data_IF_796908477884
#
_entry.id   IF_796908477884
#
_cell.length_a   1.000
_cell.length_b   1.000
_cell.length_c   1.000
_cell.angle_alpha   90.00
_cell.angle_beta   90.00
_cell.angle_gamma   90.00
#
_symmetry.space_group_name_H-M   'P 1'
#
loop_
_entity.id
_entity.type
_entity.pdbx_description
1 polymer ?
#
# COMPACT_ATOMS: atom_id res chain seq x y z
N UNK A 1 -36.36 9.73 -7.41
CA UNK A 1 -35.34 9.63 -7.37
C UNK A 1 -34.65 10.73 -7.42
N UNK A 2 -34.09 11.13 -6.15
CA UNK A 2 -32.79 12.04 -5.65
C UNK A 2 -31.56 12.21 -6.52
N UNK A 3 -31.14 13.54 -6.52
CA UNK A 3 -30.42 13.88 -7.48
C UNK A 3 -29.02 13.52 -6.55
N UNK A 4 -27.77 12.63 -7.04
CA UNK A 4 -26.46 13.16 -6.07
C UNK A 4 -25.84 13.97 -6.86
N UNK A 5 -25.40 14.90 -5.83
CA UNK A 5 -24.75 15.87 -6.79
C UNK A 5 -23.21 15.41 -6.56
N UNK A 6 -22.64 15.86 -7.64
CA UNK A 6 -21.31 15.72 -8.27
C UNK A 6 -20.84 16.73 -9.00
N UNK A 7 -19.45 16.47 -8.83
CA UNK A 7 -18.68 17.73 -10.03
C UNK A 7 -19.00 18.08 -10.86
N UNK A 8 -19.36 16.82 -11.89
CA UNK A 8 -19.82 16.76 -13.00
C UNK A 8 -21.06 16.29 -13.14
N UNK A 9 -21.76 15.98 -14.26
CA UNK A 9 -22.58 15.02 -14.75
C UNK A 9 -22.43 14.23 -15.45
N UNK A 10 -22.45 12.45 -14.68
CA UNK A 10 -22.36 11.62 -15.18
C UNK A 10 -23.37 10.91 -14.93
N UNK A 11 -23.17 9.37 -15.93
CA UNK A 11 -23.84 8.44 -15.99
C UNK A 11 -23.84 7.49 -14.88
N UNK A 12 -25.03 7.42 -14.71
CA UNK A 12 -24.85 6.17 -13.33
C UNK A 12 -24.93 4.51 -13.79
N UNK A 13 -24.01 3.95 -13.07
CA UNK A 13 -23.98 2.48 -12.95
C UNK A 13 -23.51 2.00 -11.58
N UNK A 14 -23.74 0.86 -11.35
CA UNK A 14 -24.33 -0.47 -10.70
C UNK A 14 -22.41 -0.80 -10.66
N UNK A 15 -21.51 -0.55 -9.38
CA UNK A 15 -20.56 -1.20 -9.86
C UNK A 15 -20.03 -2.44 -8.15
N UNK A 16 -19.71 -3.73 -8.70
CA UNK A 16 -19.78 -4.31 -7.40
C UNK A 16 -18.07 -4.98 -7.04
N UNK A 17 -17.47 -4.13 -5.77
CA UNK A 17 -16.51 -4.83 -5.62
C UNK A 17 -16.45 -5.74 -4.60
N UNK A 18 -15.33 -6.87 -4.72
CA UNK A 18 -15.39 -7.94 -4.37
C UNK A 18 -14.21 -8.34 -3.85
N UNK A 19 -13.74 -8.23 -2.42
CA UNK A 19 -12.71 -8.49 -1.62
C UNK A 19 -12.89 -9.46 -0.74
N UNK A 20 -11.68 -10.47 -0.18
CA UNK A 20 -12.10 -11.22 0.85
C UNK A 20 -13.00 -10.59 1.85
N UNK A 21 -12.41 -9.54 2.41
CA UNK A 21 -13.03 -8.68 3.74
C UNK A 21 -13.34 -7.18 3.59
N UNK A 22 -14.72 -6.67 3.61
CA UNK A 22 -14.45 -5.11 3.64
C UNK A 22 -14.34 -4.24 5.36
N UNK A 23 -13.82 -5.44 6.35
CA UNK A 23 -13.41 -4.71 7.44
C UNK A 23 -12.09 -3.76 7.43
N UNK A 24 -12.35 -2.97 8.06
CA UNK A 24 -11.08 -1.65 7.95
C UNK A 24 -11.18 -0.93 9.66
N UNK A 25 -9.95 -0.41 9.75
CA UNK A 25 -9.77 0.25 11.17
C UNK A 25 -11.16 1.09 11.51
N UNK A 26 -11.47 1.79 11.00
CA UNK A 26 -12.36 2.70 11.22
C UNK A 26 -13.75 2.00 11.41
N UNK A 27 -14.09 0.72 11.33
CA UNK A 27 -15.06 -0.34 12.01
C UNK A 27 -14.70 -0.16 13.24
N UNK A 28 -13.41 -0.52 14.03
CA UNK A 28 -13.00 -0.48 15.45
C UNK A 28 -13.43 0.93 15.76
N UNK A 29 -13.00 2.31 15.26
CA UNK A 29 -13.37 3.58 16.03
C UNK A 29 -14.42 3.77 15.80
N UNK A 30 -15.60 3.55 14.67
CA UNK A 30 -16.98 3.33 15.46
C UNK A 30 -17.43 3.23 16.39
N UNK A 31 -17.33 1.95 16.63
CA UNK A 31 -17.93 1.57 17.71
C UNK A 31 -17.53 2.30 19.12
N UNK A 32 -16.38 1.88 19.15
CA UNK A 32 -15.20 2.64 20.30
C UNK A 32 -15.83 4.45 20.71
N UNK A 33 -15.96 4.96 19.48
CA UNK A 33 -16.35 6.86 19.43
C UNK A 33 -18.32 6.47 20.06
N UNK A 34 -19.09 5.67 19.33
CA UNK A 34 -20.20 5.15 20.11
C UNK A 34 -20.90 5.05 21.39
N UNK A 35 -19.10 4.41 22.24
CA UNK A 35 -19.34 2.97 23.42
C UNK A 35 -19.80 2.28 23.47
N UNK A 36 -19.93 1.62 22.21
CA UNK A 36 -20.63 0.13 21.62
C UNK A 36 -19.68 -0.89 22.04
N UNK A 37 -19.06 -1.00 23.46
CA UNK A 37 -17.75 -1.87 23.76
C UNK A 37 -18.31 -3.82 23.80
N UNK A 38 -19.41 -3.65 23.99
CA UNK A 38 -19.32 -5.19 23.45
C UNK A 38 -19.23 -5.24 21.88
N UNK A 39 -19.35 -4.45 21.36
CA UNK A 39 -19.50 -4.81 19.53
C UNK A 39 -17.88 -4.82 19.20
N UNK A 40 -16.83 -3.84 20.25
CA UNK A 40 -15.47 -4.11 19.80
C UNK A 40 -15.17 -5.37 19.85
N UNK A 41 -15.47 -5.89 20.94
CA UNK A 41 -15.54 -7.12 21.33
C UNK A 41 -15.46 -8.63 20.41
N UNK A 42 -16.96 -8.02 20.21
CA UNK A 42 -17.65 -9.00 19.23
C UNK A 42 -16.30 -8.73 17.87
N UNK A 43 -16.50 -7.82 17.05
CA UNK A 43 -15.93 -7.58 16.07
C UNK A 43 -13.94 -8.24 16.18
N UNK A 44 -13.37 -7.56 17.56
CA UNK A 44 -12.26 -8.27 17.19
C UNK A 44 -12.27 -9.69 17.18
N UNK A 45 -13.09 -10.56 17.95
CA UNK A 45 -12.75 -11.97 18.28
C UNK A 45 -13.58 -11.89 17.44
N UNK A 46 -14.64 -11.59 16.22
CA UNK A 46 -14.94 -12.20 14.85
C UNK A 46 -13.57 -12.32 13.86
N UNK A 47 -12.84 -11.17 13.94
CA UNK A 47 -11.52 -11.05 12.73
C UNK A 47 -10.55 -12.00 13.36
N UNK A 48 -10.45 -12.23 14.67
CA UNK A 48 -9.64 -13.31 15.30
C UNK A 48 -9.44 -14.87 14.80
N UNK A 49 -11.05 -14.84 14.75
CA UNK A 49 -11.62 -16.15 14.38
C UNK A 49 -12.00 -16.41 12.74
N UNK A 50 -12.30 -15.72 11.82
CA UNK A 50 -13.01 -15.83 10.87
C UNK A 50 -12.18 -15.35 9.36
N UNK A 51 -11.59 -14.59 10.10
CA UNK A 51 -10.44 -13.77 9.18
C UNK A 51 -9.02 -14.14 8.99
N UNK A 52 -8.32 -14.33 10.31
CA UNK A 52 -7.25 -14.50 10.81
C UNK A 52 -7.39 -16.43 10.92
N UNK A 53 -8.42 -16.72 11.30
CA UNK A 53 -8.24 -18.55 11.31
C UNK A 53 -7.47 -18.87 12.75
N UNK A 54 -7.63 -17.90 14.08
CA UNK A 54 -7.09 -18.43 15.32
C UNK A 54 -7.91 -19.20 15.99
N UNK A 55 -7.51 -20.50 15.98
CA UNK A 55 -8.37 -21.93 16.70
C UNK A 55 -8.18 -21.38 18.01
N UNK A 56 -7.01 -21.13 18.31
CA UNK A 56 -6.87 -20.84 19.98
C UNK A 56 -7.74 -19.84 20.71
N UNK A 57 -8.24 -19.41 19.93
CA UNK A 57 -9.17 -17.71 20.60
C UNK A 57 -10.80 -18.73 20.64
N UNK A 58 -10.81 -19.67 19.42
CA UNK A 58 -12.20 -20.19 19.34
C UNK A 58 -11.76 -21.54 19.02
N UNK A 59 -12.12 -22.52 19.90
CA UNK A 59 -11.85 -24.23 19.75
C UNK A 59 -12.92 -24.55 18.16
N UNK A 60 -12.10 -25.13 17.42
CA UNK A 60 -12.63 -25.64 16.00
C UNK A 60 -13.97 -26.86 16.34
N UNK A 61 -14.82 -26.09 15.43
CA UNK A 61 -15.89 -26.67 15.40
C UNK A 61 -17.10 -26.25 16.42
N UNK A 62 -16.74 -25.27 17.52
CA UNK A 62 -17.65 -24.76 17.47
C UNK A 62 -18.76 -23.62 16.81
N UNK A 63 -19.77 -23.29 17.05
CA UNK A 63 -20.50 -22.82 16.55
C UNK A 63 -20.42 -20.55 17.87
N UNK A 64 -20.99 -19.96 16.97
CA UNK A 64 -20.63 -18.63 17.75
C UNK A 64 -21.00 -18.92 19.11
N UNK A 65 -22.07 -19.11 18.96
CA UNK A 65 -23.49 -19.34 20.25
C UNK A 65 -23.01 -20.48 21.16
N UNK A 66 -22.16 -21.55 20.70
CA UNK A 66 -21.52 -22.18 21.54
C UNK A 66 -20.24 -21.74 22.20
N UNK A 67 -19.57 -20.50 21.48
CA UNK A 67 -18.37 -20.34 22.09
C UNK A 67 -18.88 -19.26 22.85
N UNK A 68 -20.41 -18.47 22.66
CA UNK A 68 -20.47 -17.32 24.26
C UNK A 68 -21.18 -18.26 25.43
N UNK A 69 -21.80 -19.29 24.95
CA UNK A 69 -22.76 -19.97 26.16
C UNK A 69 -21.71 -20.71 27.00
N UNK A 70 -20.86 -20.67 26.71
CA UNK A 70 -19.71 -21.26 27.26
C UNK A 70 -18.49 -20.57 27.97
N UNK A 71 -18.26 -18.97 27.23
CA UNK A 71 -17.62 -18.13 28.17
C UNK A 71 -18.99 -17.78 29.07
N UNK A 72 -19.89 -18.07 28.97
CA UNK A 72 -20.74 -18.06 30.64
C UNK A 72 -21.04 -18.78 31.60
N UNK A 73 -20.15 -19.83 31.21
CA UNK A 73 -19.87 -21.15 32.00
C UNK A 73 -18.77 -20.87 32.83
N UNK A 74 -18.25 -21.35 34.20
CA UNK A 74 -16.57 -21.29 34.83
C UNK A 74 -15.95 -22.28 34.01
N UNK A 75 -15.80 -22.00 32.93
CA UNK A 75 -14.72 -22.29 31.90
C UNK A 75 -13.16 -21.86 32.50
N UNK A 76 -11.70 -22.77 31.87
CA UNK A 76 -10.57 -21.91 31.87
C UNK A 76 -10.58 -20.45 30.37
N UNK A 77 -10.10 -19.73 31.31
CA UNK A 77 -9.77 -18.18 30.26
C UNK A 77 -9.29 -18.43 28.96
N UNK A 78 -10.14 -17.50 28.36
CA UNK A 78 -9.88 -17.12 26.61
C UNK A 78 -8.54 -16.78 27.03
N UNK A 79 -7.33 -16.97 25.73
CA UNK A 79 -6.27 -16.30 25.79
C UNK A 79 -6.94 -14.86 25.56
N UNK A 80 -5.48 -13.99 25.53
CA UNK A 80 -5.49 -12.59 24.60
C UNK A 80 -5.31 -12.65 23.56
N UNK A 81 -6.54 -11.98 22.80
CA UNK A 81 -5.95 -11.50 21.36
C UNK A 81 -5.94 -10.16 20.75
N UNK A 82 -6.03 -9.19 21.57
CA UNK A 82 -6.43 -7.79 21.19
C UNK A 82 -4.41 -7.46 20.58
N UNK A 83 -3.81 -7.43 21.40
CA UNK A 83 -2.51 -7.13 21.01
C UNK A 83 -1.85 -7.91 20.05
N UNK A 84 -2.16 -9.72 19.43
CA UNK A 84 -1.65 -10.07 18.96
C UNK A 84 -2.78 -9.55 17.19
N UNK A 85 -4.08 -9.40 17.35
CA UNK A 85 -4.49 -8.09 16.46
C UNK A 85 -3.86 -7.06 16.25
N UNK A 86 -3.55 -6.00 16.57
CA UNK A 86 -2.79 -5.21 16.45
C UNK A 86 -2.31 -5.50 15.64
N UNK A 87 -0.83 -5.96 15.98
CA UNK A 87 -0.06 -6.50 15.49
C UNK A 87 0.11 -7.09 13.53
N UNK A 88 -0.89 -7.78 13.67
CA UNK A 88 -0.88 -9.01 12.84
C UNK A 88 -1.64 -7.78 11.91
N UNK A 89 -2.29 -6.52 11.86
CA UNK A 89 -2.93 -5.47 11.17
C UNK A 89 -1.57 -4.82 10.65
N UNK A 90 -0.99 -4.32 12.04
CA UNK A 90 0.17 -3.74 11.41
C UNK A 90 1.18 -3.90 10.48
N UNK A 91 1.80 -5.35 10.75
CA UNK A 91 2.38 -5.79 9.77
C UNK A 91 2.12 -5.99 8.39
N UNK A 92 0.81 -6.41 8.48
CA UNK A 92 0.19 -6.88 6.57
C UNK A 92 -0.07 -4.95 6.25
N UNK A 93 -0.28 -4.17 6.95
CA UNK A 93 -0.12 -3.11 5.78
C UNK A 93 0.99 -2.20 6.11
N UNK A 94 1.89 -2.12 6.86
CA UNK A 94 3.40 -1.85 6.87
C UNK A 94 3.97 -2.73 5.55
N UNK A 95 3.49 -3.56 5.14
CA UNK A 95 3.81 -4.52 3.86
C UNK A 95 3.37 -4.13 2.59
N UNK A 96 1.66 -3.75 2.47
CA UNK A 96 1.42 -3.46 1.55
C UNK A 96 1.89 -1.59 1.47
N UNK A 97 1.59 -1.02 2.19
CA UNK A 97 2.18 0.42 1.91
C UNK A 97 4.28 0.10 1.28
N UNK A 98 5.16 -0.89 1.94
CA UNK A 98 6.10 -0.72 1.65
C UNK A 98 6.19 -1.40 0.29
N UNK A 99 5.36 -1.57 -0.32
CA UNK A 99 5.10 -2.01 -1.51
C UNK A 99 5.00 -1.02 -2.81
N UNK A 100 3.78 0.04 -2.09
CA UNK A 100 3.42 1.53 -2.69
C UNK A 100 4.40 2.55 -2.91
N UNK A 101 5.07 2.32 -1.88
CA UNK A 101 6.43 3.54 -1.87
C UNK A 101 7.42 2.86 -2.95
N UNK A 102 7.49 1.34 -2.98
CA UNK A 102 8.17 1.01 -4.21
C UNK A 102 7.49 0.78 -5.48
N UNK A 103 6.60 0.63 -5.69
CA UNK A 103 5.72 0.46 -7.33
C UNK A 103 5.13 2.11 -7.49
N UNK A 104 5.68 3.28 -6.48
CA UNK A 104 5.10 4.54 -6.75
C UNK A 104 3.51 4.59 -7.05
N UNK A 105 2.66 3.56 -5.97
CA UNK A 105 1.51 3.89 -5.73
C UNK A 105 0.93 4.52 -5.42
N UNK A 106 -0.25 5.56 -5.35
CA UNK A 106 -0.76 6.67 -4.52
C UNK A 106 -2.22 6.57 -3.97
N UNK A 107 -2.45 6.15 -3.43
CA UNK A 107 -4.25 5.47 -2.54
C UNK A 107 -4.98 6.75 -2.83
N UNK A 108 -4.03 7.94 -2.53
CA UNK A 108 -5.00 9.08 -2.38
C UNK A 108 -6.25 9.80 -1.21
N UNK A 109 -6.14 8.85 -0.72
CA UNK A 109 -7.60 8.35 0.57
C UNK A 109 -6.99 8.10 1.93
N UNK A 110 -6.15 8.44 2.45
CA UNK A 110 -5.73 7.30 3.77
C UNK A 110 -6.07 7.34 4.82
N UNK A 111 -7.50 7.88 5.04
CA UNK A 111 -8.33 7.71 6.33
C UNK A 111 -8.38 6.15 6.85
N UNK A 112 -8.92 6.28 8.22
CA UNK A 112 -9.13 4.71 8.58
C UNK A 112 -10.33 3.67 7.97
N UNK A 113 -10.99 4.42 7.55
CA UNK A 113 -12.46 3.83 6.47
C UNK A 113 -11.69 3.03 5.08
N UNK A 114 -10.43 3.49 4.72
CA UNK A 114 -9.76 2.95 3.42
C UNK A 114 -8.71 1.92 4.04
N UNK A 115 -7.92 1.80 5.21
CA UNK A 115 -6.94 0.86 5.59
C UNK A 115 -7.63 -0.47 6.21
N UNK A 116 -7.35 -1.69 5.42
CA UNK A 116 -8.09 -3.14 5.51
C UNK A 116 -7.07 -3.77 6.49
N UNK A 117 -8.06 -4.55 7.40
CA UNK A 117 -7.64 -5.28 8.31
C UNK A 117 -7.28 -6.37 7.76
N UNK A 118 -7.20 -6.73 6.81
CA UNK A 118 -6.31 -7.59 6.00
C UNK A 118 -4.98 -7.34 5.19
N UNK A 119 -4.87 -5.89 5.26
CA UNK A 119 -3.46 -5.15 4.49
C UNK A 119 -3.71 -5.20 2.90
N UNK A 120 -5.10 -5.34 2.47
CA UNK A 120 -5.16 -5.20 1.34
C UNK A 120 -5.44 -4.07 0.87
N UNK A 121 -5.40 -3.29 -0.36
CA UNK A 121 -5.69 -2.22 -0.94
C UNK A 121 -7.20 -2.28 -1.28
N UNK A 122 -7.90 -1.55 -0.88
CA UNK A 122 -9.18 -0.96 -0.61
C UNK A 122 -9.94 0.07 -1.41
N UNK A 123 -10.79 0.51 -1.79
CA UNK A 123 -11.22 1.73 -1.90
C UNK A 123 -10.73 2.36 -2.90
N UNK A 124 -9.93 2.06 -4.33
CA UNK A 124 -9.65 2.98 -5.29
C UNK A 124 -10.46 4.08 -5.95
N UNK A 125 -10.40 5.07 -5.22
CA UNK A 125 -11.13 6.51 -5.43
C UNK A 125 -9.67 7.01 -6.19
N UNK A 126 -9.23 8.07 -6.07
CA UNK A 126 -8.46 8.83 -6.87
C UNK A 126 -7.16 8.35 -6.80
N UNK A 127 -6.99 7.12 -6.82
CA UNK A 127 -5.30 6.67 -6.69
C UNK A 127 -4.88 7.13 -8.27
N UNK A 128 -3.41 6.75 -8.16
CA UNK A 128 -2.28 7.18 -9.18
C UNK A 128 -1.62 6.04 -8.84
N UNK A 129 -0.31 5.87 -9.90
CA UNK A 129 0.69 5.30 -10.03
C UNK A 129 1.37 6.89 -10.48
N UNK A 130 2.77 6.58 -9.68
CA UNK A 130 3.55 8.38 -9.65
C UNK A 130 3.76 8.40 -11.83
N UNK A 131 3.39 9.20 -12.54
CA UNK A 131 3.73 9.72 -13.45
C UNK A 131 5.46 9.88 -13.67
N UNK A 132 5.90 11.11 -12.70
CA UNK A 132 6.94 11.48 -12.93
C UNK A 132 7.40 11.55 -11.48
N UNK A 133 8.86 10.81 -11.20
CA UNK A 133 9.29 11.14 -9.85
C UNK A 133 9.33 11.69 -9.18
N UNK A 134 8.60 12.40 -8.73
CA UNK A 134 8.48 13.28 -7.72
C UNK A 134 7.93 12.60 -6.06
N UNK A 135 8.26 12.99 -4.88
CA UNK A 135 8.08 12.52 -3.37
C UNK A 135 6.94 13.17 -3.11
N UNK A 136 6.75 14.48 -3.22
CA UNK A 136 5.73 15.85 -3.05
C UNK A 136 4.36 15.16 -3.77
N UNK A 137 4.21 14.03 -4.96
CA UNK A 137 3.30 14.10 -5.62
C UNK A 137 1.45 14.04 -4.83
N UNK A 138 0.73 14.53 -5.18
CA UNK A 138 -0.54 14.21 -4.75
C UNK A 138 -2.06 13.93 -5.98
N UNK A 139 -2.12 12.67 -5.50
CA UNK A 139 -2.98 12.17 -6.81
C UNK A 139 -4.38 12.42 -6.17
N UNK A 140 -4.37 12.96 -5.47
CA UNK A 140 -6.12 13.17 -4.96
C UNK A 140 -6.65 15.05 -4.71
N UNK A 141 -7.12 15.87 -5.66
CA UNK A 141 -7.26 17.26 -6.18
C UNK A 141 -7.75 17.78 -4.59
N UNK A 142 -8.30 17.27 -4.18
CA UNK A 142 -8.67 17.76 -2.39
C UNK A 142 -8.36 17.70 -1.43
N UNK A 143 -7.03 17.25 -1.79
CA UNK A 143 -5.82 17.21 -0.41
C UNK A 143 -4.97 18.04 -0.36
N UNK A 144 -5.36 19.56 -1.05
CA UNK A 144 -4.71 20.75 -0.62
C UNK A 144 -3.87 20.78 0.21
N UNK A 145 -3.68 19.67 1.31
CA UNK A 145 -2.54 20.24 2.40
C UNK A 145 -1.50 18.81 1.99
N UNK A 146 -1.71 18.11 1.01
CA UNK A 146 -0.28 16.87 0.83
C UNK A 146 -0.97 15.78 1.65
N UNK A 147 -1.78 15.69 2.60
CA UNK A 147 -1.72 14.87 3.87
C UNK A 147 -1.74 13.20 3.39
N UNK A 148 -2.02 13.22 2.23
CA UNK A 148 -2.04 11.67 1.32
C UNK A 148 -1.07 11.89 0.21
N UNK A 149 -0.13 12.48 -0.21
CA UNK A 149 1.22 12.85 -0.98
C UNK A 149 1.74 11.49 -0.70
N UNK A 150 2.24 11.03 -1.86
CA UNK A 150 3.61 10.12 -1.86
C UNK A 150 4.24 9.63 -0.43
N UNK A 151 4.73 10.79 0.15
CA UNK A 151 5.62 10.41 1.12
C UNK A 151 5.45 10.42 2.37
N UNK A 152 3.87 11.10 2.38
CA UNK A 152 3.18 11.14 3.54
C UNK A 152 2.75 9.85 3.87
N UNK A 153 2.60 8.31 3.15
CA UNK A 153 1.99 7.67 3.05
C UNK A 153 2.03 6.50 4.06
N UNK A 154 3.28 6.47 4.20
CA UNK A 154 3.91 5.53 5.25
C UNK A 154 3.75 6.01 7.02
N UNK A 155 3.48 7.89 6.55
CA UNK A 155 2.68 8.31 8.46
C UNK A 155 1.32 7.81 8.24
N UNK A 156 0.25 8.06 7.28
CA UNK A 156 -0.43 7.84 7.54
C UNK A 156 -0.81 6.67 8.11
N UNK A 157 -0.17 5.20 7.43
CA UNK A 157 0.03 4.33 8.16
C UNK A 157 -0.29 4.01 10.22
N UNK A 158 0.93 5.02 10.26
CA UNK A 158 1.66 5.33 12.07
C UNK A 158 0.32 5.67 12.68
N UNK A 159 -0.68 6.77 11.63
CA UNK A 159 -1.63 7.60 12.26
C UNK A 159 -2.59 6.38 12.31
N UNK A 160 -3.19 5.58 10.70
CA UNK A 160 -4.52 4.72 10.92
C UNK A 160 -4.22 3.39 12.28
N UNK A 161 -2.84 3.01 12.13
CA UNK A 161 -2.64 2.09 13.68
C UNK A 161 -2.82 2.91 15.12
N UNK A 162 -2.01 3.73 15.14
CA UNK A 162 -2.39 4.68 16.62
C UNK A 162 -4.33 4.02 16.43
N UNK A 163 -4.39 4.51 15.80
CA UNK A 163 -6.64 4.98 15.82
C UNK A 163 -7.24 3.26 16.14
N UNK A 164 -6.75 2.47 15.67
CA UNK A 164 -6.65 0.98 15.97
C UNK A 164 -6.42 0.68 17.39
N UNK A 165 -5.55 0.93 17.96
CA UNK A 165 -5.04 0.67 19.20
C UNK A 165 -5.96 1.81 20.07
N UNK A 166 -5.75 2.59 19.59
CA UNK A 166 -7.23 4.07 21.00
C UNK A 166 -8.61 3.42 21.30
N UNK A 167 -8.40 2.87 19.98
CA UNK A 167 -9.98 2.16 19.89
C UNK A 167 -10.69 1.19 20.53
N UNK A 168 -8.94 0.22 20.38
CA UNK A 168 -8.92 -1.08 21.33
C UNK A 168 -8.08 -1.23 22.60
N UNK A 169 -7.71 0.31 22.81
CA UNK A 169 -6.86 0.38 24.65
C UNK A 169 -7.71 -0.21 25.45
N UNK A 170 -9.13 0.02 26.22
CA UNK A 170 -9.40 -0.64 27.10
C UNK A 170 -9.51 -2.29 27.39
N UNK A 171 -9.92 -3.06 25.88
CA UNK A 171 -9.80 -4.56 25.85
C UNK A 171 -8.32 -4.80 26.07
N UNK A 172 -6.99 -3.94 25.05
CA UNK A 172 -5.36 -4.28 25.17
C UNK A 172 -5.38 -4.00 26.69
N UNK A 173 -5.24 -2.87 27.25
CA UNK A 173 -5.06 -3.11 28.74
C UNK A 173 -5.66 -3.88 29.78
N UNK A 174 -6.75 -4.15 29.63
CA UNK A 174 -8.01 -5.45 30.31
C UNK A 174 -6.63 -6.66 30.20
N UNK A 175 -6.72 -7.31 28.77
CA UNK A 175 -5.67 -8.13 28.60
C UNK A 175 -4.75 -8.02 29.15
N UNK A 176 -3.84 -7.16 29.35
CA UNK A 176 -2.54 -7.02 29.35
C UNK A 176 -2.31 -7.78 31.19
N UNK A 177 -3.66 -6.73 32.05
CA UNK A 177 -3.01 -6.68 33.13
C UNK A 177 -3.82 -8.17 33.95
N UNK A 178 -4.75 -8.67 33.52
CA UNK A 178 -5.30 -9.89 33.66
C UNK A 178 -5.03 -11.30 33.08
N UNK A 179 -4.40 -11.08 31.58
CA UNK A 179 -3.26 -11.93 30.37
C UNK A 179 -4.38 -13.08 30.49
N UNK A 180 -5.92 -12.89 30.27
CA UNK A 180 -6.84 -13.68 29.82
C UNK A 180 -7.61 -12.21 28.69
N UNK A 181 -8.47 -13.20 27.35
CA UNK A 181 -9.24 -12.06 26.47
C UNK A 181 -10.63 -11.54 27.62
N UNK A 182 -11.12 -10.55 27.38
CA UNK A 182 -12.91 -10.53 27.69
C UNK A 182 -13.81 -11.13 27.81
N UNK A 183 -14.26 -11.84 28.66
CA UNK A 183 -15.71 -12.59 28.77
C UNK A 183 -17.05 -11.42 28.23
N UNK A 184 -17.86 -11.72 27.45
CA UNK A 184 -19.23 -11.33 27.20
C UNK A 184 -19.68 -10.37 28.33
N UNK A 185 -19.88 -9.25 28.02
CA UNK A 185 -20.48 -8.34 28.55
C UNK A 185 -19.77 -7.38 29.97
N UNK A 186 -18.07 -7.84 30.17
CA UNK A 186 -17.36 -7.63 31.38
C UNK A 186 -17.13 -5.81 31.24
N UNK A 187 -16.87 -5.68 29.82
CA UNK A 187 -16.42 -4.42 29.82
C UNK A 187 -17.79 -3.50 29.60
N UNK A 188 -19.29 -3.99 29.30
CA UNK A 188 -20.07 -3.43 29.72
C UNK A 188 -20.47 -2.94 31.36
N UNK A 189 -19.79 -3.94 31.97
CA UNK A 189 -19.95 -3.91 33.19
C UNK A 189 -19.02 -3.07 33.87
N UNK A 190 -18.09 -2.43 33.58
CA UNK A 190 -17.10 -1.90 33.85
C UNK A 190 -17.60 0.03 33.84
N UNK A 191 -16.78 0.38 34.57
CA UNK A 191 -16.80 1.79 34.79
C UNK A 191 -16.09 2.66 34.03
N UNK A 192 -16.32 3.96 34.07
CA UNK A 192 -15.46 4.91 32.45
C UNK A 192 -13.88 4.45 33.31
N UNK A 193 -14.08 4.82 34.46
CA UNK A 193 -12.92 5.02 35.18
C UNK A 193 -11.67 4.02 34.97
N UNK A 194 -12.16 2.70 34.98
CA UNK A 194 -11.46 1.21 34.66
C UNK A 194 -11.57 1.09 33.34
N UNK A 195 -11.95 1.38 32.31
CA UNK A 195 -11.42 1.36 30.95
C UNK A 195 -10.54 2.56 30.76
N UNK A 196 -10.52 3.72 31.35
CA UNK A 196 -9.56 4.91 30.78
C UNK A 196 -8.59 3.98 31.82
N UNK A 197 -8.10 3.60 32.89
CA UNK A 197 -7.30 2.74 33.40
C UNK A 197 -6.25 1.82 32.82
N UNK A 198 -7.54 0.93 32.11
CA UNK A 198 -6.80 0.04 30.94
C UNK A 198 -6.02 0.28 29.86
N UNK A 199 -6.76 1.60 29.10
CA UNK A 199 -6.58 2.31 28.07
C UNK A 199 -4.62 3.16 28.45
N UNK A 200 -5.09 3.65 29.88
CA UNK A 200 -3.29 3.91 30.21
C UNK A 200 -2.47 2.87 30.08
N UNK A 201 -2.74 1.78 30.33
CA UNK A 201 -2.26 0.78 30.54
C UNK A 201 -1.37 0.54 29.45
N UNK A 202 -2.66 -0.09 28.52
CA UNK A 202 -2.42 -0.08 26.91
C UNK A 202 -1.07 0.30 26.70
N UNK A 203 -1.50 2.37 26.29
CA UNK A 203 -0.77 2.98 26.05
C UNK A 203 0.98 2.71 26.48
N UNK A 204 1.03 3.15 27.44
CA UNK A 204 2.30 2.62 28.75
C UNK A 204 2.88 1.24 28.05
N UNK A 205 2.42 0.35 27.77
CA UNK A 205 3.08 -0.71 27.76
C UNK A 205 2.88 -1.05 26.14
N UNK A 206 2.46 -1.08 25.04
CA UNK A 206 2.64 -1.90 23.66
C UNK A 206 2.27 -0.37 22.62
N UNK A 207 2.13 1.09 22.93
CA UNK A 207 2.24 1.67 21.53
C UNK A 207 3.46 1.84 21.16
N UNK A 208 4.40 2.38 21.64
CA UNK A 208 5.66 1.97 21.13
C UNK A 208 6.45 1.31 20.22
N UNK A 209 6.06 -0.32 21.31
CA UNK A 209 6.31 -1.41 20.37
C UNK A 209 5.90 -1.76 19.59
N UNK A 210 4.45 -1.24 19.48
CA UNK A 210 3.51 -1.57 17.66
C UNK A 210 4.04 -0.88 16.90
N UNK A 211 4.36 1.02 16.95
CA UNK A 211 5.06 1.61 16.40
C UNK A 211 5.98 1.29 15.58
N UNK A 212 7.16 1.24 16.22
CA UNK A 212 8.35 0.50 16.13
C UNK A 212 8.24 -0.76 15.36
N UNK A 213 7.46 -1.72 15.82
CA UNK A 213 6.96 -3.04 14.62
C UNK A 213 5.98 -2.35 13.72
N UNK A 214 5.79 -1.36 13.07
CA UNK A 214 5.25 -0.96 11.65
C UNK A 214 6.68 -0.44 11.03
N UNK A 215 7.24 0.14 11.36
CA UNK A 215 8.48 0.95 11.40
C UNK A 215 9.36 -0.02 10.60
N UNK A 216 9.95 -1.14 11.73
CA UNK A 216 10.81 -1.71 11.08
C UNK A 216 10.14 -2.98 10.16
N UNK A 217 9.13 -3.72 10.11
CA UNK A 217 8.20 -4.20 9.35
C UNK A 217 8.14 -3.70 7.67
N UNK A 218 7.95 -2.57 7.91
CA UNK A 218 7.89 -0.83 6.77
C UNK A 218 9.32 -0.95 5.82
N UNK A 219 10.11 -0.58 6.75
CA UNK A 219 11.62 -0.59 6.24
C UNK A 219 12.33 -2.11 5.63
N UNK A 220 11.71 -3.11 6.18
CA UNK A 220 12.76 -4.37 5.66
C UNK A 220 11.91 -4.60 4.42
N UNK A 221 10.24 -4.81 4.68
CA UNK A 221 9.96 -4.64 3.20
C UNK A 221 10.13 -3.82 2.00
N UNK A 222 10.20 -2.72 2.54
CA UNK A 222 10.76 -2.01 1.55
C UNK A 222 12.33 -2.05 1.38
N UNK A 223 12.79 -1.83 1.58
CA UNK A 223 14.33 -2.66 1.63
C UNK A 223 14.46 -3.77 0.23
N UNK A 224 13.56 -4.88 0.49
CA UNK A 224 13.40 -6.09 -0.01
C UNK A 224 13.37 -5.91 -1.31
N UNK A 225 12.36 -5.24 -1.18
CA UNK A 225 11.24 -5.01 -2.56
C UNK A 225 12.35 -4.02 -3.42
N UNK A 226 12.74 -2.89 -2.99
CA UNK A 226 13.81 -2.04 -4.01
C UNK A 226 15.05 -2.85 -3.97
N UNK A 227 15.88 -4.00 -3.12
CA UNK A 227 16.73 -4.43 -3.73
C UNK A 227 16.60 -5.71 -4.70
N UNK A 228 15.42 -6.02 -4.39
CA UNK A 228 14.52 -6.93 -5.74
C UNK A 228 14.90 -6.68 -7.16
N UNK A 229 13.78 -5.33 -6.79
CA UNK A 229 13.53 -4.29 -8.31
C UNK A 229 14.93 -4.01 -9.02
N UNK A 230 16.08 -3.75 -8.38
CA UNK A 230 17.50 -3.33 -8.87
C UNK A 230 18.47 -4.74 -9.20
N UNK A 231 17.79 -5.53 -8.87
CA UNK A 231 18.77 -7.07 -8.94
C UNK A 231 19.80 -6.91 -8.04
N UNK A 232 19.71 -6.70 -7.12
CA UNK A 232 20.79 -6.70 -6.29
C UNK A 232 20.43 -7.17 -4.48
N UNK A 233 19.75 -8.26 -4.78
CA UNK A 233 18.94 -8.98 -3.77
C UNK A 233 19.69 -9.21 -2.93
N UNK A 234 20.95 -9.71 -3.13
CA UNK A 234 22.48 -10.65 -2.11
C UNK A 234 23.28 -9.45 -1.10
N UNK A 235 22.79 -7.84 -1.72
CA UNK A 235 23.56 -6.60 -0.83
C UNK A 235 22.28 -6.68 0.40
N UNK A 236 21.38 -6.94 0.53
CA UNK A 236 19.86 -6.79 1.60
C UNK A 236 20.97 -6.93 2.54
N UNK A 237 21.87 -7.71 3.09
CA UNK A 237 22.81 -8.24 4.30
C UNK A 237 23.46 -6.50 4.92
N UNK A 238 23.75 -4.93 3.56
CA UNK A 238 24.12 -4.46 4.34
C UNK A 238 23.53 -3.31 5.22
N UNK A 239 22.08 -3.54 5.18
CA UNK A 239 21.24 -2.81 6.08
C UNK A 239 20.37 -1.83 5.83
N UNK A 240 19.32 -1.54 6.36
CA UNK A 240 18.10 -0.59 5.31
C UNK A 240 18.84 0.72 5.34
N UNK A 241 19.11 1.53 6.17
CA UNK A 241 19.99 2.52 6.48
C UNK A 241 21.07 2.90 4.96
N UNK A 242 21.35 1.67 4.89
CA UNK A 242 22.85 1.97 3.48
C UNK A 242 21.83 1.69 2.24
N UNK A 243 20.87 1.27 2.02
CA UNK A 243 20.28 1.01 0.72
C UNK A 243 19.53 1.81 1.02
N UNK A 244 18.86 2.65 1.52
CA UNK A 244 18.40 3.97 1.77
C UNK A 244 19.23 5.34 1.10
N UNK A 245 20.41 5.47 2.15
CA UNK A 245 20.74 6.50 1.65
C UNK A 245 22.11 6.48 0.56
N UNK A 246 22.05 5.10 0.20
CA UNK A 246 23.24 5.29 -0.39
C UNK A 246 22.95 4.71 -2.18
N UNK A 247 21.24 4.09 -2.73
CA UNK A 247 21.16 3.60 -3.50
C UNK A 247 19.93 4.86 -4.10
N UNK A 248 18.61 4.57 -2.88
CA UNK A 248 17.30 5.20 -3.36
C UNK A 248 16.87 6.27 -2.70
N UNK A 249 17.43 7.33 -2.08
CA UNK A 249 17.53 8.68 -1.88
C UNK A 249 18.06 9.12 -3.27
N UNK A 250 19.18 8.45 -3.24
CA UNK A 250 20.14 8.99 -4.71
C UNK A 250 19.39 9.04 -5.73
N UNK A 251 18.48 7.67 -6.13
CA UNK A 251 17.68 7.11 -7.25
C UNK A 251 16.60 8.44 -7.51
N UNK A 252 16.09 8.53 -6.12
CA UNK A 252 14.68 9.47 -6.47
C UNK A 252 15.63 11.19 -6.56
N UNK A 253 16.74 11.43 -6.06
CA UNK A 253 16.99 12.91 -6.83
C UNK A 253 17.49 12.44 -7.71
N UNK A 254 18.11 11.32 -8.31
CA UNK A 254 19.08 11.73 -10.22
C UNK A 254 17.77 11.24 -11.23
N UNK A 255 16.43 10.68 -10.90
CA UNK A 255 16.08 10.74 -11.82
C UNK A 255 14.19 11.25 -11.64
N UNK A 256 14.61 11.86 -10.86
CA UNK A 256 13.44 13.62 -10.10
C UNK A 256 12.67 14.07 -12.13
N UNK A 257 11.60 13.54 -11.94
CA UNK A 257 10.93 14.09 -13.01
C UNK A 257 10.72 13.34 -14.09
N UNK A 258 11.78 11.78 -14.01
CA UNK A 258 11.72 10.92 -15.01
C UNK A 258 9.78 10.23 -14.60
N UNK A 259 9.80 9.18 -15.46
CA UNK A 259 8.51 8.21 -15.52
C UNK A 259 8.90 7.34 -14.58
N UNK A 260 8.98 7.02 -13.34
CA UNK A 260 8.66 6.14 -12.68
C UNK A 260 9.04 4.79 -12.92
N UNK A 261 7.89 3.81 -13.51
CA UNK A 261 8.20 2.71 -14.09
C UNK A 261 8.85 2.65 -15.42
N UNK A 262 8.82 3.45 -16.34
CA UNK A 262 9.63 3.52 -17.25
C UNK A 262 11.11 3.21 -16.88
N UNK A 263 11.79 4.26 -16.73
CA UNK A 263 12.83 4.13 -15.44
C UNK A 263 13.56 2.58 -14.90
N UNK A 264 12.68 2.43 -14.41
CA UNK A 264 12.93 0.68 -13.66
C UNK A 264 12.95 0.01 -14.63
N UNK A 265 12.03 -0.14 -15.61
CA UNK A 265 11.60 -1.07 -16.53
C UNK A 265 13.37 -0.99 -17.35
N UNK A 266 13.35 0.00 -17.64
CA UNK A 266 14.94 0.05 -18.72
C UNK A 266 16.08 -0.45 -17.99
N UNK A 267 15.95 0.14 -16.87
CA UNK A 267 17.03 -0.20 -15.99
C UNK A 267 17.33 -1.68 -16.06
N UNK A 268 16.20 -2.30 -16.34
CA UNK A 268 16.69 -3.93 -16.18
C UNK A 268 17.52 -4.47 -17.26
N UNK A 269 17.78 -3.91 -18.31
CA UNK A 269 18.58 -4.06 -19.29
C UNK A 269 20.41 -3.35 -19.30
N UNK A 270 20.39 -2.87 -18.18
CA UNK A 270 21.60 -1.95 -17.82
C UNK A 270 22.48 -3.02 -17.66
N UNK A 271 22.42 -4.08 -17.00
CA UNK A 271 23.32 -4.92 -16.15
C UNK A 271 24.29 -5.68 -17.32
N UNK A 272 23.16 -5.49 -18.53
CA UNK A 272 24.20 -6.31 -20.45
C UNK A 272 25.38 -4.52 -20.94
N UNK A 273 25.03 -3.70 -19.92
CA UNK A 273 25.69 -2.69 -20.89
C UNK A 273 26.40 -1.58 -20.18
N UNK A 274 26.89 -2.14 -18.61
CA UNK A 274 27.91 -1.20 -18.08
C UNK A 274 29.05 -0.76 -18.49
N UNK A 275 29.27 -1.09 -19.93
CA UNK A 275 30.44 -0.21 -20.52
C UNK A 275 29.76 0.90 -21.71
N UNK A 276 28.89 1.17 -21.75
CA UNK A 276 28.45 1.94 -22.66
C UNK A 276 27.33 3.05 -21.22
N UNK A 277 27.40 3.80 -20.14
CA UNK A 277 26.67 4.27 -19.41
C UNK A 277 26.44 5.59 -19.65
N UNK A 278 26.77 6.43 -20.26
CA UNK A 278 26.74 7.67 -21.01
C UNK A 278 25.53 7.20 -22.08
N UNK A 279 25.84 6.92 -22.89
CA UNK A 279 24.83 6.54 -24.09
C UNK A 279 23.59 5.70 -23.19
N UNK A 280 23.51 4.87 -22.30
CA UNK A 280 22.32 4.60 -21.54
C UNK A 280 21.81 5.79 -20.89
N UNK A 281 22.81 6.37 -19.81
CA UNK A 281 21.64 7.42 -19.40
C UNK A 281 20.79 8.92 -20.48
N UNK A 282 21.54 9.13 -21.86
CA UNK A 282 21.07 9.94 -23.04
C UNK A 282 19.33 9.01 -23.26
N UNK A 283 19.86 7.85 -23.62
CA UNK A 283 18.41 7.33 -23.91
C UNK A 283 17.22 7.42 -22.70
N UNK A 284 17.84 6.75 -21.38
CA UNK A 284 17.32 6.63 -20.16
C UNK A 284 16.73 7.97 -19.84
N UNK A 285 16.84 9.04 -20.08
CA UNK A 285 16.13 10.57 -19.55
C UNK A 285 15.57 10.91 -20.74
N UNK A 286 16.32 10.53 -22.22
CA UNK A 286 15.14 10.82 -23.39
C UNK A 286 13.82 9.89 -23.16
N UNK A 287 13.93 8.41 -23.20
CA UNK A 287 12.97 7.54 -23.34
C UNK A 287 11.59 7.85 -21.89
N UNK A 288 12.16 8.02 -21.02
CA UNK A 288 11.45 8.59 -19.33
C UNK A 288 11.62 9.26 -19.22
N UNK A 289 11.43 10.20 -20.04
CA UNK A 289 10.94 12.04 -20.09
C UNK A 289 9.82 12.31 -20.05
N UNK A 290 9.05 12.51 -18.86
CA UNK A 290 7.54 12.79 -18.35
C UNK A 290 7.38 14.54 -18.37
N UNK A 291 7.72 14.98 -19.28
CA UNK A 291 7.48 16.53 -19.55
C UNK A 291 7.75 17.23 -18.50
N UNK A 292 7.94 17.03 -17.34
CA UNK A 292 8.00 18.38 -16.21
C UNK A 292 9.30 18.85 -16.22
N UNK A 293 9.32 20.24 -16.07
CA UNK A 293 10.51 21.36 -16.09
C UNK A 293 11.20 20.49 -14.95
N UNK A 294 12.34 21.32 -15.10
CA UNK A 294 13.26 21.01 -14.14
C UNK A 294 14.09 19.30 -14.08
N UNK A 295 13.75 18.36 -15.01
CA UNK A 295 13.66 16.81 -15.03
C UNK A 295 15.18 16.55 -15.02
N UNK A 296 15.42 15.45 -14.03
CA UNK A 296 17.24 14.36 -13.98
C UNK A 296 17.72 14.94 -15.61
N UNK A 297 19.10 15.83 -15.10
CA UNK A 297 20.52 15.91 -16.44
C UNK A 297 20.27 14.11 -16.37
N UNK A 298 21.04 14.36 -17.85
CA UNK A 298 21.87 12.96 -18.14
C UNK A 298 22.95 12.69 -17.12
N UNK A 299 23.86 13.81 -16.90
CA UNK A 299 25.50 14.05 -16.01
C UNK A 299 24.19 13.04 -14.53
N UNK A 300 23.43 13.24 -13.83
CA UNK A 300 23.09 12.72 -12.56
C UNK A 300 22.47 11.84 -12.59
N UNK A 301 22.14 11.13 -13.74
CA UNK A 301 21.59 9.56 -13.94
C UNK A 301 22.77 8.76 -14.55
N UNK A 302 23.53 9.34 -14.85
CA UNK A 302 25.02 8.75 -15.65
C UNK A 302 25.64 8.65 -14.12
N UNK A 303 25.98 9.17 -12.98
CA UNK A 303 26.76 9.47 -11.86
C UNK A 303 25.92 8.10 -11.35
N UNK A 304 24.49 8.60 -11.04
CA UNK A 304 23.93 7.49 -10.27
C UNK A 304 23.86 5.74 -10.88
N UNK A 305 24.55 5.73 -12.38
CA UNK A 305 24.81 4.91 -12.81
C UNK A 305 26.01 4.35 -12.89
N UNK A 306 26.92 5.00 -12.04
CA UNK A 306 28.63 4.30 -12.18
C UNK A 306 28.20 4.12 -10.60
N UNK A 307 27.89 4.37 -9.85
CA UNK A 307 27.15 3.84 -8.07
C UNK A 307 26.64 2.57 -8.83
N UNK A 308 25.58 2.77 -9.25
CA UNK A 308 24.58 1.41 -9.20
C UNK A 308 25.05 0.09 -9.81
N UNK A 309 26.36 0.43 -10.68
CA UNK A 309 27.22 -0.51 -10.86
C UNK A 309 28.47 -1.50 -10.34
N UNK A 310 28.42 -0.68 -9.20
CA UNK A 310 29.21 -0.73 -8.28
C UNK A 310 28.31 -2.23 -7.17
N UNK A 311 27.22 -2.06 -7.09
CA UNK A 311 26.58 -2.80 -6.38
C UNK A 311 26.45 -4.08 -7.17
N UNK A 312 25.57 -3.81 -8.65
CA UNK A 312 25.88 -4.68 -9.83
C UNK A 312 26.68 -5.75 -9.86
N UNK A 313 27.71 -5.18 -9.45
CA UNK A 313 29.60 -6.29 -9.49
C UNK A 313 29.28 -7.13 -8.12
N UNK A 314 29.30 -6.61 -7.38
CA UNK A 314 29.02 -7.27 -6.38
C UNK A 314 27.73 -8.46 -5.98
N UNK A 315 27.12 -8.42 -6.63
CA UNK A 315 26.29 -9.65 -6.73
C UNK A 315 26.58 -10.86 -7.68
N UNK A 316 28.02 -10.59 -7.92
CA UNK A 316 29.11 -11.80 -8.54
C UNK A 316 27.28 -12.97 -9.91
N UNK A 317 26.97 -12.46 -10.39
CA UNK A 317 25.62 -13.04 -11.72
C UNK A 317 25.90 -12.58 -12.39
N UNK A 318 25.77 -13.33 -14.04
CA UNK A 318 25.47 -13.10 -15.08
C UNK A 318 24.55 -12.07 -15.57
N UNK A 319 24.79 -11.15 -16.19
CA UNK A 319 24.16 -10.31 -16.64
C UNK A 319 22.60 -10.41 -16.93
N UNK A 320 22.54 -11.25 -17.98
CA UNK A 320 21.34 -12.11 -18.41
C UNK A 320 20.19 -12.42 -17.58
N UNK A 321 20.75 -13.11 -16.32
CA UNK A 321 20.54 -13.42 -15.12
C UNK A 321 19.28 -12.60 -14.06
N UNK A 322 20.23 -11.32 -14.10
CA UNK A 322 19.98 -10.19 -13.10
C UNK A 322 18.80 -9.35 -13.98
N UNK A 323 19.28 -9.15 -15.37
CA UNK A 323 18.27 -8.67 -16.56
C UNK A 323 16.72 -9.02 -16.53
N UNK A 324 16.75 -10.76 -16.59
CA UNK A 324 15.70 -11.43 -16.26
C UNK A 324 15.00 -11.80 -15.20
N UNK A 325 15.97 -11.44 -14.02
CA UNK A 325 15.26 -11.29 -12.33
C UNK A 325 14.46 -10.06 -12.16
N UNK A 326 15.48 -8.50 -12.68
CA UNK A 326 14.76 -7.48 -12.74
C UNK A 326 13.43 -7.25 -13.08
N UNK A 327 13.17 -7.77 -14.39
CA UNK A 327 11.95 -7.96 -15.94
C UNK A 327 10.92 -8.51 -14.92
N UNK A 328 10.83 -9.63 -14.27
CA UNK A 328 9.99 -10.24 -13.53
C UNK A 328 8.93 -9.13 -12.59
N UNK A 329 9.88 -8.02 -11.93
CA UNK A 329 9.19 -7.58 -10.47
C UNK A 329 9.33 -5.87 -11.28
N UNK A 330 9.68 -6.04 -11.82
CA UNK A 330 9.91 -4.26 -12.87
C UNK A 330 8.33 -4.69 -13.94
N UNK A 331 7.13 -4.13 -13.49
CA UNK A 331 6.46 -4.09 -14.83
C UNK A 331 6.89 -3.01 -15.71
N UNK A 332 6.31 -3.49 -17.21
CA UNK A 332 6.12 -2.45 -18.30
C UNK A 332 4.82 -1.74 -18.57
N UNK A 333 3.68 -2.37 -17.98
CA UNK A 333 2.54 -1.68 -18.21
C UNK A 333 2.15 -1.20 -16.25
N UNK A 334 1.61 0.03 -16.14
CA UNK A 334 0.72 -0.18 -15.36
C UNK A 334 -0.16 0.78 -15.31
N UNK A 335 -1.54 0.77 -14.86
CA UNK A 335 -3.01 0.99 -14.95
C UNK A 335 -3.22 2.74 -14.68
N UNK A 336 -2.53 3.96 -15.23
CA UNK A 336 -2.58 5.28 -15.28
C UNK A 336 -3.92 5.85 -15.21
N UNK A 337 -4.13 6.83 -14.99
CA UNK A 337 -5.86 7.50 -14.94
C UNK A 337 -5.53 8.02 -16.43
N UNK A 338 -5.33 8.88 -16.63
CA UNK A 338 -5.65 8.87 -18.28
C UNK A 338 -5.69 7.86 -19.15
N UNK A 339 -5.22 6.36 -19.28
CA UNK A 339 -5.74 5.41 -19.56
C UNK A 339 -7.49 4.76 -19.48
N UNK A 340 -7.69 5.17 -18.18
CA UNK A 340 -9.20 4.82 -17.56
C UNK A 340 -9.82 5.77 -18.55
N UNK A 341 -9.51 7.26 -18.52
CA UNK A 341 -9.96 7.96 -19.17
C UNK A 341 -10.35 7.60 -20.76
N UNK A 342 -9.25 7.38 -21.48
CA UNK A 342 -9.32 7.04 -22.46
C UNK A 342 -10.19 5.85 -22.84
N UNK A 343 -10.38 4.85 -21.91
CA UNK A 343 -11.21 3.71 -22.11
C UNK A 343 -12.59 3.96 -22.05
N UNK A 344 -13.08 5.08 -20.80
CA UNK A 344 -14.00 5.13 -20.57
C UNK A 344 -14.54 6.65 -22.11
N UNK A 345 -13.76 7.70 -22.57
CA UNK A 345 -14.20 7.83 -23.62
C UNK A 345 -14.27 6.83 -24.85
N UNK A 346 -13.75 6.25 -25.02
CA UNK A 346 -14.17 5.24 -26.34
C UNK A 346 -15.22 4.20 -25.99
N UNK A 347 -15.54 4.23 -24.75
CA UNK A 347 -16.81 3.02 -24.95
C UNK A 347 -17.85 3.86 -24.56
N UNK A 348 -18.12 5.54 -24.54
CA UNK A 348 -18.78 6.38 -24.25
C UNK A 348 -19.33 6.77 -25.64
N UNK A 349 -18.29 6.35 -26.84
CA UNK A 349 -18.51 6.89 -28.30
C UNK A 349 -19.80 6.41 -28.90
N UNK A 350 -20.79 6.99 -29.55
CA UNK A 350 -21.18 6.44 -30.66
C UNK A 350 -21.04 4.66 -31.18
N UNK A 351 -19.77 4.61 -31.13
CA UNK A 351 -19.62 2.96 -31.87
C UNK A 351 -18.13 2.15 -30.72
N UNK A 352 -19.13 1.66 -28.98
CA UNK A 352 -17.96 1.41 -28.39
C UNK A 352 -16.73 0.52 -29.08
N UNK A 353 -15.43 1.18 -28.40
CA UNK A 353 -14.11 0.00 -28.73
C UNK A 353 -14.32 -0.54 -27.59
N UNK A 354 -14.62 -2.06 -27.72
CA UNK A 354 -14.62 -3.14 -26.33
C UNK A 354 -13.25 -3.87 -26.54
N UNK A 355 -12.58 -3.39 -28.28
CA UNK A 355 -11.64 -4.56 -28.12
C UNK A 355 -10.43 -3.97 -27.77
N UNK A 356 -10.42 -2.35 -27.69
CA UNK A 356 -9.06 -1.18 -26.74
C UNK A 356 -9.38 -1.84 -25.34
N UNK A 357 -10.75 -1.84 -24.73
CA UNK A 357 -10.99 -2.28 -23.16
C UNK A 357 -10.48 -3.67 -23.08
N UNK A 358 -10.55 -4.74 -23.36
CA UNK A 358 -10.20 -5.41 -23.78
C UNK A 358 -8.40 -5.69 -23.71
N UNK A 359 -7.67 -5.07 -24.21
CA UNK A 359 -6.63 -4.66 -24.43
C UNK A 359 -5.90 -4.35 -23.45
N UNK A 360 -6.72 -3.20 -23.02
CA UNK A 360 -6.01 -2.59 -21.35
C UNK A 360 -6.08 -3.55 -20.19
N UNK A 361 -6.97 -4.20 -20.37
CA UNK A 361 -7.69 -5.30 -19.51
C UNK A 361 -6.26 -6.74 -19.19
N UNK A 362 -5.95 -7.49 -21.07
CA UNK A 362 -4.95 -8.25 -20.75
C UNK A 362 -3.45 -7.78 -20.64
N UNK A 363 -3.26 -6.42 -20.46
CA UNK A 363 -2.14 -5.84 -19.91
C UNK A 363 -2.37 -5.57 -18.56
N UNK A 364 -3.23 -4.94 -18.15
CA UNK A 364 -3.73 -5.52 -16.41
C UNK A 364 -3.08 -6.37 -15.72
N UNK A 365 -3.62 -7.92 -16.91
CA UNK A 365 -3.09 -8.82 -16.14
C UNK A 365 -2.02 -9.50 -16.48
N UNK A 366 -1.02 -9.10 -17.12
CA UNK A 366 0.05 -9.08 -17.86
C UNK A 366 0.99 -8.36 -17.53
N UNK A 367 1.40 -7.39 -16.51
CA UNK A 367 1.79 -6.09 -16.86
C UNK A 367 3.82 -6.80 -16.76
N UNK A 368 3.95 -7.26 -17.10
CA UNK A 368 5.25 -7.77 -16.60
C UNK A 368 5.70 -8.16 -18.17
N UNK A 369 4.87 -8.36 -19.01
CA UNK A 369 5.11 -9.21 -20.18
C UNK A 369 5.14 -7.91 -22.12
N UNK A 370 5.84 -8.64 -22.85
CA UNK A 370 5.92 -8.00 -23.83
C UNK A 370 4.71 -7.94 -24.66
N UNK A 371 4.50 -7.03 -25.37
CA UNK A 371 2.95 -6.80 -25.96
C UNK A 371 3.31 -6.81 -27.54
N UNK A 372 2.06 -7.12 -28.44
CA UNK A 372 2.23 -7.66 -29.26
C UNK A 372 2.56 -6.26 -30.78
N UNK A 373 1.67 -5.65 -29.97
CA UNK A 373 1.26 -4.20 -30.72
C UNK A 373 2.17 -3.06 -30.55
N UNK A 374 2.61 -2.40 -31.62
CA UNK A 374 3.10 -1.15 -31.44
C UNK A 374 2.81 -0.07 -30.36
N UNK A 375 1.27 0.44 -30.42
CA UNK A 375 0.35 0.82 -29.91
C UNK A 375 0.73 0.81 -28.70
N UNK A 376 0.81 -0.66 -28.10
CA UNK A 376 1.19 -0.87 -26.48
C UNK A 376 2.30 -0.45 -26.11
N UNK A 377 3.06 0.30 -27.29
CA UNK A 377 4.15 0.85 -26.34
C UNK A 377 3.86 2.73 -25.83
N UNK A 378 2.38 2.78 -26.38
CA UNK A 378 2.36 4.30 -25.99
C UNK A 378 1.70 4.55 -24.48
N UNK A 379 0.38 3.28 -24.09
CA UNK A 379 0.20 2.61 -23.14
C UNK A 379 1.02 2.04 -21.75
N UNK A 380 2.56 1.96 -22.42
CA UNK A 380 3.31 2.00 -20.98
C UNK A 380 4.25 3.18 -20.91
N UNK A 381 3.87 4.61 -21.55
CA UNK A 381 4.16 5.87 -21.15
C UNK A 381 3.57 6.55 -20.14
N UNK A 382 4.05 7.40 -19.83
CA UNK A 382 3.43 9.17 -19.28
C UNK A 382 1.67 9.39 -20.20
N UNK A 383 2.09 9.15 -21.15
CA UNK A 383 1.02 9.63 -22.58
C UNK A 383 1.62 10.79 -22.94
N UNK A 384 1.01 11.48 -23.76
CA UNK A 384 1.30 12.99 -24.01
C UNK A 384 0.59 14.25 -23.05
N UNK A 385 0.18 13.73 -22.19
CA UNK A 385 -0.85 14.48 -21.41
C UNK A 385 -0.30 14.26 -19.68
N UNK A 386 0.81 15.17 -19.58
CA UNK A 386 0.05 15.62 -18.05
C UNK A 386 -1.45 16.57 -17.90
N UNK A 387 -2.33 15.64 -18.45
CA UNK A 387 -3.51 15.94 -18.21
C UNK A 387 -3.73 16.42 -16.85
N UNK A 388 -3.98 18.13 -16.72
CA UNK A 388 -4.36 18.46 -15.48
C UNK A 388 -5.43 18.59 -14.44
N UNK A 389 -6.30 16.95 -14.84
CA UNK A 389 -6.94 16.38 -13.99
C UNK A 389 -6.69 15.63 -13.10
N UNK A 390 -6.11 15.92 -11.66
CA UNK A 390 -6.67 14.89 -10.87
C UNK A 390 -7.72 14.48 -10.15
N UNK A 391 -7.82 13.57 -10.24
CA UNK A 391 -9.42 12.55 -9.43
C UNK A 391 -9.33 13.63 -8.54
N UNK A 392 -10.54 13.45 -7.77
CA UNK A 392 -11.60 13.96 -6.73
C UNK A 392 -11.73 12.46 -5.95
N UNK A 393 -12.36 12.61 -4.88
CA UNK A 393 -12.69 11.38 -3.97
C UNK A 393 -14.57 11.96 -4.14
N UNK A 394 -14.69 12.96 -4.97
CA UNK A 394 -15.96 13.35 -5.03
C UNK A 394 -16.91 13.03 -6.53
N UNK A 395 -15.69 13.27 -7.80
CA UNK A 395 -15.78 12.57 -8.96
C UNK A 395 -16.32 10.95 -9.29
#
# INVERSE_FOLDING_TARGET
DLPVLRETSTTAAVNMRIAPSWLRIGNFELHSIRGEWESVRVLGEYVAREMYGWTDVVKGGETWADAEARAGCEGEPRPPWAARLVKEVAKRNAKTFALWQTYGFMHGVLNTDNISLMGDTIDYGPYAFMDAINEDEICNHSDVMGRYSFKMQPTMLVYAIDRLMDALAPVLGFEHVHGRALRPGELLASTKEERQMWADQAEEVLYDDVRMLVQTTLLDAWATAWTTRLGIASQRRIGVDRIKSEIVDPFFKAFYGLDMTRSLRMLCDFPGRTNDIEAFAASLVQDAAAGVPDCASQADVAAWLHQFKTWLDAEARPASELTNAMKRVNPRFVLRNWITDDVAERLESNAPDTAFLERVRTMCANPFESYAHEEDAELCTVGRLLRTNTPSCSS
#
